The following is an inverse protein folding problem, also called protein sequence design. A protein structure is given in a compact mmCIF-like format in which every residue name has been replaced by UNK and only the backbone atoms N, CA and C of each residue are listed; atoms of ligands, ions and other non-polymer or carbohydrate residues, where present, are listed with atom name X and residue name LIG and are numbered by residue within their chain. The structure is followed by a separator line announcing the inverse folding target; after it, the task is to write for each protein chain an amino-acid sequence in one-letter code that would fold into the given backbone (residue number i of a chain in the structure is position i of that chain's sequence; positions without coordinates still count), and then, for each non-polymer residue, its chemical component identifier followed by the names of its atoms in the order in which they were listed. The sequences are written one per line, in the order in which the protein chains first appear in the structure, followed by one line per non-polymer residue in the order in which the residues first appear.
data_IF_479934641072
#
_entry.id   IF_479934641072
#
_cell.length_a   1.000
_cell.length_b   1.000
_cell.length_c   1.000
_cell.angle_alpha   90.00
_cell.angle_beta   90.00
_cell.angle_gamma   90.00
#
_symmetry.space_group_name_H-M   'P 1'
#
loop_
_entity.id
_entity.type
_entity.pdbx_description
1 polymer ?
#
# COMPACT_ATOMS: atom_id res chain seq x y z
N UNK A 1 15.83 34.02 -18.67
CA UNK A 1 16.19 32.64 -18.57
C UNK A 1 16.00 31.86 -19.45
N UNK A 2 16.98 31.35 -20.59
CA UNK A 2 16.09 30.24 -21.56
C UNK A 2 15.96 28.86 -21.37
N UNK A 3 14.58 28.63 -21.66
CA UNK A 3 14.20 27.65 -21.29
C UNK A 3 14.97 26.38 -22.40
N UNK A 4 15.06 25.29 -21.30
CA UNK A 4 15.87 23.95 -21.85
C UNK A 4 14.82 23.18 -22.20
N UNK A 5 14.80 23.10 -23.88
CA UNK A 5 13.89 21.73 -24.35
C UNK A 5 14.36 20.50 -24.34
N UNK A 6 14.17 19.45 -24.06
CA UNK A 6 14.08 18.28 -24.27
C UNK A 6 14.75 17.70 -25.75
N UNK A 7 15.66 17.26 -25.16
CA UNK A 7 15.91 16.49 -26.80
C UNK A 7 15.35 15.03 -26.84
N UNK A 8 15.49 15.00 -28.12
CA UNK A 8 14.19 13.94 -29.22
C UNK A 8 14.69 12.25 -28.41
N UNK A 9 14.06 11.76 -27.60
CA UNK A 9 14.57 10.64 -26.73
C UNK A 9 14.67 10.87 -25.32
N UNK A 10 14.65 11.83 -24.86
CA UNK A 10 15.39 12.09 -23.59
C UNK A 10 14.10 11.16 -22.71
N UNK A 11 14.59 10.37 -21.68
CA UNK A 11 13.90 9.74 -20.51
C UNK A 11 13.25 10.74 -19.98
N UNK A 12 13.35 11.66 -19.96
CA UNK A 12 12.36 13.03 -19.54
C UNK A 12 11.00 12.89 -20.82
N UNK A 13 10.97 12.48 -21.51
CA UNK A 13 9.48 12.43 -22.33
C UNK A 13 8.49 12.33 -22.19
N UNK A 14 8.35 10.91 -21.34
CA UNK A 14 7.49 10.44 -20.92
C UNK A 14 6.81 11.90 -19.73
N UNK A 15 7.77 12.38 -19.06
CA UNK A 15 7.06 13.56 -17.69
C UNK A 15 6.64 14.50 -18.42
N UNK A 16 6.37 15.07 -19.55
CA UNK A 16 6.62 15.99 -20.58
C UNK A 16 4.89 15.63 -21.05
N UNK A 17 3.79 15.78 -20.06
CA UNK A 17 2.33 15.75 -20.01
C UNK A 17 1.82 16.26 -21.21
N UNK A 18 1.79 17.48 -21.28
CA UNK A 18 1.33 18.51 -22.56
C UNK A 18 2.02 18.84 -23.72
N UNK A 19 3.33 17.48 -24.23
CA UNK A 19 4.34 17.63 -25.02
C UNK A 19 4.57 18.82 -25.45
N UNK A 20 4.83 19.52 -25.24
CA UNK A 20 5.61 21.53 -25.39
C UNK A 20 7.15 20.91 -25.73
N UNK A 21 7.79 19.85 -25.08
CA UNK A 21 9.17 19.81 -25.03
C UNK A 21 10.59 20.03 -23.83
N UNK A 22 9.44 20.83 -22.93
CA UNK A 22 9.95 21.28 -21.61
C UNK A 22 8.99 20.96 -20.33
N UNK A 23 10.02 19.55 -19.66
CA UNK A 23 9.21 19.10 -18.29
C UNK A 23 9.31 20.35 -17.30
N UNK A 24 8.20 20.71 -17.52
CA UNK A 24 7.05 22.31 -16.07
C UNK A 24 7.64 21.12 -14.76
N UNK A 25 7.66 22.50 -13.76
CA UNK A 25 7.73 21.85 -12.44
C UNK A 25 6.18 21.50 -11.72
N UNK A 26 5.49 22.17 -12.39
CA UNK A 26 4.15 21.71 -12.63
C UNK A 26 3.80 20.61 -13.00
N UNK A 27 4.15 19.99 -14.39
CA UNK A 27 3.92 18.61 -14.30
C UNK A 27 3.98 17.65 -13.53
N UNK A 28 5.82 17.89 -12.96
CA UNK A 28 6.67 16.62 -12.09
C UNK A 28 5.65 16.52 -10.45
N UNK A 29 5.14 17.83 -10.58
CA UNK A 29 4.59 17.70 -8.83
C UNK A 29 2.98 16.89 -9.56
N UNK A 30 2.20 17.26 -10.61
CA UNK A 30 1.09 16.23 -11.12
C UNK A 30 1.74 14.75 -11.14
N UNK A 31 2.61 14.30 -11.57
CA UNK A 31 2.78 12.90 -11.53
C UNK A 31 3.59 12.70 -10.52
N UNK A 32 3.81 13.23 -9.58
CA UNK A 32 4.18 12.54 -7.86
C UNK A 32 2.97 12.39 -7.18
N UNK A 33 1.99 13.43 -7.56
CA UNK A 33 0.63 13.30 -6.94
C UNK A 33 -0.18 12.49 -7.35
N UNK A 34 -0.58 12.04 -8.58
CA UNK A 34 -0.95 10.80 -8.83
C UNK A 34 -0.25 9.26 -8.74
N UNK A 35 1.30 9.21 -8.98
CA UNK A 35 1.96 8.22 -7.97
C UNK A 35 1.47 8.09 -6.63
N UNK A 36 2.02 8.74 -6.14
CA UNK A 36 1.12 8.99 -4.43
C UNK A 36 -0.30 8.63 -4.33
N UNK A 37 -1.06 9.03 -5.03
CA UNK A 37 -2.65 8.73 -4.69
C UNK A 37 -2.22 7.22 -5.03
N UNK A 38 -1.96 6.43 -6.06
CA UNK A 38 -1.85 5.15 -6.11
C UNK A 38 -1.25 4.09 -5.21
N UNK A 39 0.16 4.59 -4.77
CA UNK A 39 0.29 4.21 -3.88
C UNK A 39 -0.28 4.24 -2.39
N UNK A 40 -0.84 4.98 -2.10
CA UNK A 40 -2.32 4.60 -0.97
C UNK A 40 -2.79 4.17 -1.30
N UNK A 41 -3.79 3.83 -2.33
CA UNK A 41 -4.86 3.34 -2.74
C UNK A 41 -4.20 1.92 -3.08
N UNK A 42 -3.22 1.48 -3.35
CA UNK A 42 -2.57 0.12 -3.07
C UNK A 42 -2.61 -0.38 -1.37
N UNK A 43 -1.47 0.31 -1.08
CA UNK A 43 -1.68 -0.01 0.48
C UNK A 43 -2.83 -0.12 1.27
N UNK A 44 -4.12 0.92 0.99
CA UNK A 44 -5.44 0.57 1.51
C UNK A 44 -6.00 -0.89 1.29
N UNK A 45 -5.68 -1.12 0.04
CA UNK A 45 -6.06 -2.51 -0.81
C UNK A 45 -5.38 -3.57 0.40
N UNK A 46 -3.97 -3.48 0.58
CA UNK A 46 -3.36 -4.67 1.18
C UNK A 46 -3.75 -4.49 2.71
N UNK A 47 -4.14 -3.38 3.32
CA UNK A 47 -4.22 -3.87 4.45
C UNK A 47 -6.41 -4.24 4.44
N UNK A 48 -6.85 -4.07 3.72
CA UNK A 48 -8.25 -4.42 3.75
C UNK A 48 -8.13 -6.06 3.38
N UNK A 49 -7.38 -6.30 2.66
CA UNK A 49 -7.02 -8.01 2.40
C UNK A 49 -6.81 -8.56 3.53
N UNK A 50 -5.41 -8.01 4.42
CA UNK A 50 -4.84 -8.57 5.41
C UNK A 50 -6.30 -8.80 6.90
N UNK A 51 -6.78 -7.58 6.93
CA UNK A 51 -7.99 -7.74 7.84
C UNK A 51 -9.37 -8.58 7.51
N UNK A 52 -9.65 -8.78 6.07
CA UNK A 52 -10.34 -9.82 5.86
C UNK A 52 -9.97 -11.52 6.07
N UNK A 53 -8.73 -11.80 5.85
CA UNK A 53 -7.87 -12.71 6.03
C UNK A 53 -8.11 -13.19 7.31
N UNK A 54 -7.98 -12.44 8.32
CA UNK A 54 -7.93 -12.32 9.56
C UNK A 54 -9.15 -13.10 10.23
N UNK A 55 -9.97 -12.17 9.97
CA UNK A 55 -11.96 -12.60 10.00
C UNK A 55 -12.30 -14.05 9.33
N UNK A 56 -11.53 -14.30 7.99
CA UNK A 56 -12.08 -15.79 7.53
C UNK A 56 -11.23 -16.68 8.20
N UNK A 57 -10.26 -16.68 8.56
CA UNK A 57 -9.99 -17.35 9.15
C UNK A 57 -10.00 -17.42 10.67
N UNK A 58 -10.57 -16.46 11.42
CA UNK A 58 -11.69 -16.31 12.22
C UNK A 58 -12.54 -17.75 12.07
N UNK A 59 -13.53 -17.48 11.33
CA UNK A 59 -14.78 -17.80 11.04
C UNK A 59 -14.33 -19.44 10.94
N UNK A 60 -13.28 -19.73 9.88
CA UNK A 60 -12.55 -21.37 9.49
C UNK A 60 -12.31 -21.78 10.96
N UNK A 61 -11.11 -20.90 11.72
CA UNK A 61 -11.59 -22.13 12.78
C UNK A 61 -12.81 -22.36 13.93
N UNK A 62 -13.47 -21.55 13.75
CA UNK A 62 -14.69 -22.17 14.58
C UNK A 62 -15.86 -22.99 13.49
N UNK A 63 -15.89 -23.02 13.07
CA UNK A 63 -16.13 -24.79 12.14
C UNK A 63 -15.89 -25.63 12.67
N UNK A 64 -16.87 -26.50 13.11
CA UNK A 64 -16.94 -27.85 13.85
C UNK A 64 -16.16 -28.77 13.29
N UNK A 65 -15.29 -28.56 12.32
CA UNK A 65 -14.56 -29.80 11.14
C UNK A 65 -13.09 -29.72 12.06
N UNK A 66 -13.09 -29.37 13.00
CA UNK A 66 -11.14 -29.32 14.10
C UNK A 66 -11.73 -29.95 15.29
N UNK A 67 -11.06 -31.12 15.72
CA UNK A 67 -11.46 -31.41 17.03
C UNK A 67 -11.20 -30.44 18.05
N UNK A 68 -11.34 -30.45 19.32
CA UNK A 68 -11.22 -29.28 20.20
C UNK A 68 -9.40 -29.66 20.30
N UNK A 69 -9.06 -30.68 20.04
CA UNK A 69 -7.41 -31.31 20.45
C UNK A 69 -6.69 -30.72 19.65
N UNK A 70 -6.99 -30.13 18.22
CA UNK A 70 -6.50 -29.52 17.27
C UNK A 70 -6.44 -27.74 17.52
N UNK A 71 -7.78 -27.74 17.82
CA UNK A 71 -7.79 -26.34 18.50
C UNK A 71 -6.75 -25.92 19.53
N UNK A 72 -6.56 -26.85 20.63
CA UNK A 72 -5.78 -26.54 21.89
C UNK A 72 -4.37 -26.20 20.91
N UNK A 73 -4.18 -27.12 20.23
CA UNK A 73 -2.67 -27.26 20.08
C UNK A 73 -2.42 -26.08 18.95
N UNK A 74 -3.41 -25.39 17.90
CA UNK A 74 -2.90 -24.17 17.22
C UNK A 74 -3.54 -23.19 17.92
N UNK A 75 -3.47 -23.02 19.27
CA UNK A 75 -3.91 -22.10 19.93
C UNK A 75 -3.19 -20.36 20.14
N UNK A 76 -2.09 -21.35 20.00
CA UNK A 76 -0.85 -20.58 20.82
C UNK A 76 -0.14 -19.90 19.69
N UNK A 77 -0.39 -20.79 18.09
CA UNK A 77 -0.24 -20.31 16.59
C UNK A 77 -1.12 -19.22 16.00
N UNK A 78 -2.46 -19.20 16.48
CA UNK A 78 -3.26 -18.40 16.37
C UNK A 78 -2.91 -16.84 17.39
N UNK A 79 -2.73 -17.00 18.37
CA UNK A 79 -2.32 -15.49 18.61
C UNK A 79 -0.94 -15.07 18.42
N UNK A 80 -0.39 -15.38 17.77
CA UNK A 80 0.70 -15.34 17.18
C UNK A 80 0.81 -14.73 15.47
N UNK A 81 -0.17 -15.59 15.05
CA UNK A 81 -0.49 -15.19 14.02
C UNK A 81 -1.18 -13.70 14.10
N UNK A 82 -2.33 -13.43 14.95
CA UNK A 82 -2.91 -12.40 14.90
C UNK A 82 -2.26 -11.30 15.28
N UNK A 83 -1.19 -11.48 16.24
CA UNK A 83 0.16 -10.50 16.98
C UNK A 83 0.43 -9.95 15.66
N UNK A 84 1.09 -10.95 14.85
CA UNK A 84 2.17 -10.92 13.05
C UNK A 84 1.17 -9.92 12.48
N UNK A 85 -0.41 -10.21 11.91
CA UNK A 85 -1.16 -9.64 11.01
C UNK A 85 -1.21 -8.21 11.94
N UNK A 86 -1.41 -8.32 13.46
CA UNK A 86 -1.96 -7.22 13.43
C UNK A 86 -0.43 -6.08 13.50
N UNK A 87 0.79 -6.12 13.42
CA UNK A 87 2.23 -5.42 13.52
C UNK A 87 1.71 -5.35 11.65
N UNK A 88 2.19 -6.35 11.16
CA UNK A 88 1.49 -5.79 9.61
C UNK A 88 0.42 -4.31 9.96
N UNK A 89 -0.47 -4.79 9.64
CA UNK A 89 -1.71 -3.89 9.92
C UNK A 89 -1.03 -2.20 10.60
N UNK A 90 -0.52 -2.51 11.26
CA UNK A 90 -0.16 -1.16 12.39
C UNK A 90 1.08 -0.21 11.95
N UNK A 91 1.90 -1.43 11.26
CA UNK A 91 3.10 -0.49 10.11
C UNK A 91 2.72 -0.17 9.16
N UNK A 92 1.61 -0.53 8.35
CA UNK A 92 1.30 -0.06 7.10
C UNK A 92 0.61 1.09 7.51
N UNK A 93 -0.95 1.55 8.28
CA UNK A 93 -1.32 2.35 9.08
C UNK A 93 -0.57 3.77 9.39
N UNK A 94 0.70 3.38 10.30
CA UNK A 94 1.19 4.07 10.90
C UNK A 94 2.29 4.98 9.70
N UNK A 95 2.78 4.04 8.15
CA UNK A 95 3.54 4.65 7.58
C UNK A 95 2.70 5.64 6.37
N UNK A 96 1.18 4.50 6.62
CA UNK A 96 0.31 5.98 5.82
C UNK A 96 0.01 7.45 6.43
N UNK A 97 -0.46 6.71 7.81
CA UNK A 97 -0.60 8.16 8.91
C UNK A 97 0.67 9.32 8.52
N UNK A 98 1.79 8.99 8.93
CA UNK A 98 2.97 9.47 8.87
C UNK A 98 3.44 10.31 7.09
N UNK A 99 2.85 9.68 6.57
CA UNK A 99 2.59 10.28 5.14
C UNK A 99 1.64 11.28 4.88
N UNK A 100 0.64 11.17 5.52
CA UNK A 100 -0.46 11.90 5.82
C UNK A 100 -0.26 13.41 6.46
N UNK A 101 0.79 13.41 7.33
CA UNK A 101 1.01 14.75 8.46
C UNK A 101 1.96 15.30 7.92
N UNK A 102 2.74 14.88 6.44
CA UNK A 102 4.18 15.45 6.15
C UNK A 102 3.16 16.50 4.79
N UNK A 103 2.08 16.38 5.09
CA UNK A 103 1.26 17.95 4.08
C UNK A 103 1.26 19.05 5.16
#
# INVERSE_FOLDING_TARGET
MTQKKLEKNSEFNDLDLDGDGVVSDQEIKTLEAIEMREKMDAQRQMAWVAMASMIIFTLAVFLPIFPDARIKALSDLFGLFYIGQASIVGAFMGMTAYMAKGK
#
